data_IF_178896025879
#
_entry.id   IF_178896025879
#
_cell.length_a   1.000
_cell.length_b   1.000
_cell.length_c   1.000
_cell.angle_alpha   90.00
_cell.angle_beta   90.00
_cell.angle_gamma   90.00
#
_symmetry.space_group_name_H-M   'P 1'
#
loop_
_entity.id
_entity.type
_entity.pdbx_description
1 polymer ?
#
# COMPACT_ATOMS: atom_id res chain seq x y z
N UNK A 1 -13.46 1.67 -13.19
CA UNK A 1 -12.88 2.20 -12.15
C UNK A 1 -13.49 3.91 -11.66
N UNK A 2 -13.81 3.84 -10.67
CA UNK A 2 -14.15 4.93 -10.09
C UNK A 2 -12.97 5.81 -10.00
N UNK A 3 -13.28 7.45 -10.24
CA UNK A 3 -11.73 8.36 -10.21
C UNK A 3 -11.74 8.52 -8.31
N UNK A 4 -10.39 9.07 -8.23
CA UNK A 4 -10.14 9.12 -6.84
C UNK A 4 -10.16 10.38 -6.13
N UNK A 5 -11.01 11.20 -7.51
CA UNK A 5 -11.70 12.13 -6.52
C UNK A 5 -13.06 11.91 -6.37
N UNK A 6 -13.60 11.32 -7.49
CA UNK A 6 -15.08 10.47 -6.66
C UNK A 6 -15.20 9.73 -5.80
N UNK A 7 -14.27 8.82 -5.41
CA UNK A 7 -14.40 8.21 -3.83
C UNK A 7 -13.88 9.00 -2.93
N UNK A 8 -13.01 9.80 -2.62
CA UNK A 8 -12.81 11.11 -1.56
C UNK A 8 -14.00 11.84 -1.47
N UNK A 9 -14.84 12.53 -2.45
CA UNK A 9 -15.94 12.96 -2.27
C UNK A 9 -17.48 12.27 -1.72
N UNK A 10 -17.37 10.85 -1.99
CA UNK A 10 -17.98 9.99 -1.26
C UNK A 10 -17.73 10.20 -0.33
N UNK A 11 -16.71 9.35 0.34
CA UNK A 11 -16.11 8.55 1.68
C UNK A 11 -16.42 10.18 2.46
N UNK A 12 -16.69 11.60 2.23
CA UNK A 12 -16.72 12.65 2.71
C UNK A 12 -18.04 12.71 2.90
N UNK A 13 -18.75 12.57 1.49
CA UNK A 13 -20.55 12.73 2.29
C UNK A 13 -21.03 11.64 3.32
N UNK A 14 -20.26 10.61 2.95
CA UNK A 14 -20.98 9.69 3.63
C UNK A 14 -20.72 9.42 4.85
N UNK A 15 -19.41 10.24 5.26
CA UNK A 15 -18.87 10.45 6.43
C UNK A 15 -19.95 11.48 7.51
N UNK A 16 -19.99 12.38 6.94
CA UNK A 16 -21.20 13.63 6.99
C UNK A 16 -22.08 13.08 7.53
N UNK A 17 -23.02 12.39 6.33
CA UNK A 17 -24.33 12.27 6.29
C UNK A 17 -24.44 11.15 7.24
N UNK A 18 -23.89 10.13 7.59
CA UNK A 18 -24.11 9.07 8.54
C UNK A 18 -24.10 9.38 10.10
N UNK A 19 -23.07 10.88 10.22
CA UNK A 19 -22.63 11.30 11.44
C UNK A 19 -21.49 10.59 11.92
N UNK A 20 -20.53 9.96 11.57
CA UNK A 20 -19.62 9.07 11.58
C UNK A 20 -18.57 9.93 12.73
N UNK A 21 -18.68 9.31 14.09
CA UNK A 21 -17.34 9.83 14.92
C UNK A 21 -16.77 9.03 15.50
N UNK A 22 -16.01 8.01 14.95
CA UNK A 22 -15.07 7.11 14.93
C UNK A 22 -13.86 7.60 13.62
N UNK A 23 -12.22 7.57 14.12
CA UNK A 23 -11.97 8.07 13.04
C UNK A 23 -11.72 7.32 11.91
N UNK A 24 -11.67 7.92 10.52
CA UNK A 24 -11.59 7.11 9.35
C UNK A 24 -10.11 8.14 8.62
N UNK A 25 -9.77 6.84 7.80
CA UNK A 25 -8.47 6.92 7.45
C UNK A 25 -9.29 6.51 6.08
N UNK A 26 -8.74 7.57 4.64
CA UNK A 26 -8.99 7.17 3.43
C UNK A 26 -7.46 6.70 2.81
N UNK A 27 -7.47 5.58 2.40
CA UNK A 27 -6.06 4.87 2.18
C UNK A 27 -6.31 4.32 0.41
N UNK A 28 -5.03 4.65 -0.13
CA UNK A 28 -5.05 3.83 -1.40
C UNK A 28 -4.04 2.71 -0.87
N UNK A 29 -4.52 1.26 -1.01
CA UNK A 29 -4.02 0.27 -1.14
C UNK A 29 -3.01 -0.21 -2.42
N UNK A 30 -2.32 -0.62 -2.69
CA UNK A 30 -1.44 -1.37 -3.84
C UNK A 30 -1.23 0.08 -4.99
N UNK A 31 -0.90 1.20 -4.31
CA UNK A 31 -0.46 2.11 -5.25
C UNK A 31 0.27 2.32 -6.22
N UNK A 32 0.21 2.53 -7.31
CA UNK A 32 1.34 2.65 -8.50
C UNK A 32 1.86 4.14 -7.93
N UNK A 33 3.29 4.16 -8.28
CA UNK A 33 3.94 5.49 -8.16
C UNK A 33 2.91 7.36 -8.70
N UNK A 34 2.26 7.16 -9.56
CA UNK A 34 1.30 8.00 -10.31
C UNK A 34 0.21 8.17 -9.37
N UNK A 35 -0.40 6.72 -9.19
CA UNK A 35 -1.51 6.55 -8.22
C UNK A 35 -1.47 7.31 -6.97
N UNK A 36 -0.48 7.17 -6.38
CA UNK A 36 -0.05 8.08 -5.31
C UNK A 36 -0.41 9.75 -5.29
N UNK A 37 0.45 9.99 -6.34
CA UNK A 37 0.54 11.38 -6.11
C UNK A 37 -0.99 11.75 -6.78
N UNK A 38 -2.22 11.33 -7.68
CA UNK A 38 -3.37 11.58 -8.27
C UNK A 38 -4.14 11.18 -6.46
N UNK A 39 -3.97 10.15 -5.53
CA UNK A 39 -4.69 10.25 -4.74
C UNK A 39 -4.16 11.31 -3.14
N UNK A 40 -2.93 11.92 -3.68
CA UNK A 40 -2.79 12.77 -2.64
C UNK A 40 -3.59 13.88 -3.16
N UNK A 41 -3.34 14.70 -4.25
CA UNK A 41 -4.16 15.64 -5.10
C UNK A 41 -5.63 15.42 -4.97
N UNK A 42 -6.17 14.21 -4.48
CA UNK A 42 -7.73 13.78 -4.32
C UNK A 42 -8.00 14.14 -2.91
N UNK A 43 -7.15 14.48 -2.26
CA UNK A 43 -7.50 14.52 -0.67
C UNK A 43 -7.88 13.56 0.60
N UNK A 44 -6.95 11.87 0.06
CA UNK A 44 -6.56 11.10 0.76
C UNK A 44 -5.87 11.25 1.60
N UNK A 45 -5.83 10.28 2.71
CA UNK A 45 -5.33 10.34 4.27
C UNK A 45 -4.19 9.65 4.24
N UNK A 46 -3.98 8.79 3.67
CA UNK A 46 -3.14 7.57 3.57
C UNK A 46 -2.35 7.13 2.11
N UNK A 47 -1.50 6.74 1.76
CA UNK A 47 -1.04 5.99 0.84
C UNK A 47 -0.36 5.11 1.09
N UNK A 48 -0.58 3.90 0.73
CA UNK A 48 0.60 2.48 -0.12
C UNK A 48 1.01 2.68 -1.63
N UNK A 49 2.61 2.82 -1.23
CA UNK A 49 3.06 2.76 -2.57
C UNK A 49 4.02 1.08 -2.77
N UNK A 50 2.85 0.54 -3.44
CA UNK A 50 3.79 -0.93 -4.31
C UNK A 50 4.63 -0.81 -5.29
N UNK A 51 6.15 -0.66 -4.61
CA UNK A 51 7.69 -0.92 -5.54
C UNK A 51 8.09 -2.45 -5.23
N UNK A 52 7.13 -2.86 -4.99
CA UNK A 52 7.75 -4.40 -4.87
C UNK A 52 8.57 -5.03 -6.16
N UNK A 53 7.62 -5.03 -7.47
CA UNK A 53 8.27 -5.02 -8.77
C UNK A 53 9.23 -4.15 -9.08
N UNK A 54 9.77 -3.26 -8.60
CA UNK A 54 10.83 -2.68 -9.20
C UNK A 54 11.98 -3.38 -8.23
N UNK A 55 13.29 -2.96 -9.06
CA UNK A 55 14.65 -3.25 -8.37
C UNK A 55 14.49 -2.30 -7.03
N UNK A 56 14.95 -2.25 -6.05
CA UNK A 56 15.35 -1.97 -4.44
C UNK A 56 15.86 -0.59 -5.00
N UNK A 57 16.99 -0.92 -5.43
CA UNK A 57 17.21 1.00 -5.71
C UNK A 57 16.57 1.77 -6.28
N UNK A 58 15.63 1.43 -7.12
CA UNK A 58 14.61 2.12 -7.57
C UNK A 58 13.15 2.20 -6.79
N UNK A 59 12.69 1.35 -6.25
CA UNK A 59 11.49 1.44 -4.70
C UNK A 59 12.28 2.20 -3.73
N UNK A 60 13.24 2.36 -3.16
CA UNK A 60 13.99 3.28 -1.97
C UNK A 60 14.18 4.87 -2.68
N UNK A 61 14.36 4.80 -4.37
CA UNK A 61 14.45 6.17 -4.66
C UNK A 61 13.03 6.73 -4.80
N UNK A 62 11.79 6.04 -4.81
CA UNK A 62 10.21 6.47 -5.31
C UNK A 62 10.10 6.79 -3.94
N UNK A 63 9.84 5.62 -2.74
CA UNK A 63 9.39 5.74 -1.78
C UNK A 63 9.86 7.05 -0.64
N UNK A 64 11.00 6.81 -0.93
CA UNK A 64 12.09 8.59 -0.18
C UNK A 64 11.33 9.51 -0.80
N UNK A 65 11.12 9.86 -1.72
CA UNK A 65 10.44 11.27 -2.59
C UNK A 65 9.00 10.84 -2.14
N UNK A 66 7.74 9.65 -2.26
CA UNK A 66 6.47 9.89 -1.68
C UNK A 66 6.29 9.72 -0.51
N UNK A 67 7.75 9.98 0.71
CA UNK A 67 7.81 9.87 2.04
C UNK A 67 7.66 11.44 2.25
N UNK A 68 8.77 12.20 1.30
CA UNK A 68 8.47 13.90 1.73
C UNK A 68 7.65 14.64 1.15
N UNK A 69 6.25 13.95 0.22
CA UNK A 69 5.59 14.22 -0.01
C UNK A 69 4.54 13.81 0.40
N UNK A 70 4.25 13.19 0.89
CA UNK A 70 3.04 12.72 1.91
C UNK A 70 3.47 13.39 2.96
N UNK A 71 4.47 13.17 3.98
CA UNK A 71 4.31 14.25 5.01
C UNK A 71 4.42 15.33 5.48
N UNK A 72 4.67 16.41 4.23
CA UNK A 72 4.72 17.49 3.96
C UNK A 72 2.63 17.83 4.00
N UNK A 73 2.31 17.00 3.56
CA UNK A 73 0.90 16.97 3.08
C UNK A 73 0.24 16.50 4.66
N UNK A 74 1.29 16.04 5.52
CA UNK A 74 0.32 15.75 7.36
C UNK A 74 -0.09 13.74 6.59
N UNK A 75 0.23 13.34 5.70
CA UNK A 75 -0.55 11.80 5.20
C UNK A 75 0.51 10.81 5.79
N UNK A 76 -0.07 9.63 6.21
CA UNK A 76 0.64 8.66 6.31
C UNK A 76 1.03 7.84 4.96
N UNK A 77 2.30 6.99 4.86
CA UNK A 77 2.61 6.33 3.63
C UNK A 77 3.34 4.97 4.65
N UNK A 78 2.73 3.95 3.61
CA UNK A 78 2.94 2.57 3.78
C UNK A 78 3.51 2.53 2.44
N UNK A 79 4.57 1.25 2.64
CA UNK A 79 5.75 0.54 1.43
C UNK A 79 5.56 -0.44 1.09
N UNK A 80 6.23 -1.41 -0.03
CA UNK A 80 6.48 -3.00 0.24
C UNK A 80 7.64 -3.19 -0.10
N UNK A 81 7.98 -4.27 0.55
CA UNK A 81 9.21 -4.95 0.50
C UNK A 81 9.14 -6.42 -0.36
N UNK A 82 9.28 -6.58 -1.21
CA UNK A 82 9.01 -8.64 -1.68
C UNK A 82 8.06 -8.33 -1.77
N UNK A 83 7.38 -9.40 -2.14
CA UNK A 83 5.22 -9.64 -2.97
C UNK A 83 4.97 -10.28 -1.75
N UNK A 84 3.54 -9.42 -1.62
CA UNK A 84 2.51 -10.90 -1.24
C UNK A 84 1.79 -11.70 -2.10
N UNK A 85 1.64 -13.05 -1.60
CA UNK A 85 1.26 -13.64 -3.18
C UNK A 85 0.15 -14.04 -2.96
N UNK A 86 -0.53 -14.74 -3.19
CA UNK A 86 -2.18 -14.93 -3.59
C UNK A 86 -2.98 -14.66 -5.18
N UNK A 87 -4.41 -14.29 -4.40
CA UNK A 87 -4.95 -13.71 -5.47
C UNK A 87 -5.62 -12.54 -4.47
N UNK A 88 -5.57 -10.86 -5.17
CA UNK A 88 -6.03 -9.86 -5.19
C UNK A 88 -6.38 -9.17 -6.45
N UNK A 89 -7.43 -8.47 -6.38
CA UNK A 89 -7.95 -7.95 -7.78
C UNK A 89 -8.00 -8.57 -8.82
N UNK A 90 -8.00 -10.21 -9.29
CA UNK A 90 -7.87 -10.61 -9.96
C UNK A 90 -6.64 -10.88 -10.31
N UNK A 91 -4.94 -10.88 -9.56
CA UNK A 91 -3.87 -10.95 -9.88
C UNK A 91 -3.49 -12.17 -8.56
N UNK A 92 -3.10 -13.05 -9.67
CA UNK A 92 -2.61 -14.63 -9.10
C UNK A 92 -0.60 -14.02 -8.85
N UNK A 93 -0.26 -14.46 -7.65
CA UNK A 93 1.36 -14.22 -7.91
C UNK A 93 1.73 -15.42 -6.89
N UNK A 94 2.96 -15.93 -6.46
CA UNK A 94 3.56 -16.91 -5.81
C UNK A 94 3.64 -15.78 -4.85
N UNK A 95 4.29 -14.71 -4.15
CA UNK A 95 4.62 -13.89 -3.53
C UNK A 95 6.59 -14.37 -3.51
N UNK A 96 6.49 -13.27 -2.87
CA UNK A 96 8.48 -13.47 -2.31
C UNK A 96 8.74 -12.82 -1.45
N UNK A 97 9.88 -13.69 -0.73
CA UNK A 97 10.04 -12.88 0.96
C UNK A 97 11.33 -12.02 0.71
N UNK A 98 9.88 -10.93 1.65
CA UNK A 98 11.50 -9.91 1.63
C UNK A 98 12.54 -9.73 2.01
N UNK A 99 14.14 -9.59 1.38
CA UNK A 99 14.91 -9.20 2.47
C UNK A 99 15.32 -8.67 3.32
N UNK A 100 15.58 -9.15 4.48
CA UNK A 100 15.78 -7.75 5.98
C UNK A 100 16.27 -6.73 5.71
N UNK A 101 17.44 -6.74 5.02
CA UNK A 101 18.49 -5.68 4.71
C UNK A 101 17.57 -4.64 3.45
N UNK A 102 16.88 -5.09 2.50
CA UNK A 102 16.05 -4.23 1.78
C UNK A 102 14.75 -3.89 2.83
N UNK A 103 13.92 -4.45 3.39
CA UNK A 103 13.19 -3.77 4.22
C UNK A 103 13.93 -3.14 5.55
N UNK A 104 14.62 -3.10 5.72
CA UNK A 104 15.45 -2.37 6.50
C UNK A 104 16.13 -0.73 6.42
N UNK A 105 16.53 -0.86 4.61
CA UNK A 105 16.42 0.11 3.87
C UNK A 105 15.41 1.28 3.69
N UNK A 106 14.39 0.55 3.13
CA UNK A 106 13.17 0.84 3.17
C UNK A 106 12.28 2.02 4.47
N UNK A 107 12.04 0.95 5.60
CA UNK A 107 11.99 1.39 6.71
C UNK A 107 12.59 2.95 7.19
N UNK A 108 14.37 2.71 6.90
CA UNK A 108 14.51 3.87 7.33
C UNK A 108 14.67 5.28 6.23
N UNK A 109 13.48 5.05 5.59
CA UNK A 109 13.16 6.35 4.65
C UNK A 109 11.99 7.40 5.81
N UNK A 110 11.85 6.70 6.77
CA UNK A 110 10.78 7.03 7.33
C UNK A 110 9.16 6.68 7.29
N UNK A 111 8.68 5.35 6.17
CA UNK A 111 7.76 5.22 6.19
C UNK A 111 6.99 4.84 7.35
N UNK A 112 5.65 5.30 7.55
CA UNK A 112 4.87 5.01 8.80
C UNK A 112 4.56 3.78 8.73
N UNK A 113 4.29 2.57 7.91
CA UNK A 113 3.91 0.92 7.75
C UNK A 113 5.34 0.69 6.19
N UNK A 114 4.94 -0.68 6.65
CA UNK A 114 5.72 -1.49 5.85
C UNK A 114 5.24 -2.97 6.07
N UNK A 115 4.70 -3.17 4.57
CA UNK A 115 4.05 -4.28 3.52
C UNK A 115 5.85 -5.21 3.50
N UNK A 116 5.72 -6.26 4.07
CA UNK A 116 6.93 -6.80 3.95
C UNK A 116 6.25 -8.38 3.37
N UNK A 117 6.80 -9.51 2.35
CA UNK A 117 6.48 -10.73 2.19
C UNK A 117 7.12 -11.52 2.50
N UNK A 118 6.56 -11.95 3.85
CA UNK A 118 7.43 -13.00 4.91
C UNK A 118 6.26 -14.92 4.72
N UNK A 119 6.15 -14.66 3.07
CA UNK A 119 5.63 -16.11 2.77
C UNK A 119 3.93 -16.10 3.62
N UNK A 120 3.64 -14.82 4.09
CA UNK A 120 1.81 -14.80 3.78
C UNK A 120 1.61 -14.45 2.34
N UNK A 121 0.12 -14.62 2.18
CA UNK A 121 -0.45 -14.80 0.51
C UNK A 121 -2.03 -13.76 1.02
N UNK A 122 -2.29 -13.00 -0.35
CA UNK A 122 -3.87 -12.74 0.41
C UNK A 122 -4.86 -14.00 -0.20
N UNK A 123 -6.06 -13.74 0.34
CA UNK A 123 -6.61 -14.78 0.23
C UNK A 123 -6.72 -15.97 1.11
N UNK A 124 -7.76 -17.10 0.91
CA UNK A 124 -7.62 -18.37 1.66
C UNK A 124 -6.49 -19.25 1.68
N UNK A 125 -6.10 -19.56 2.54
CA UNK A 125 -4.62 -20.05 3.05
C UNK A 125 -4.84 -21.76 2.72
N UNK A 126 -6.11 -22.22 2.67
CA UNK A 126 -6.35 -23.81 2.47
C UNK A 126 -5.72 -24.27 1.24
N UNK A 127 -5.46 -23.54 0.33
CA UNK A 127 -4.96 -24.38 -0.96
C UNK A 127 -3.65 -24.37 -1.00
N UNK A 128 -2.38 -23.90 0.24
CA UNK A 128 -1.22 -24.51 -0.02
C UNK A 128 -1.25 -25.94 1.03
N UNK A 129 -1.96 -26.92 -0.17
CA UNK A 129 -2.22 -27.97 0.74
C UNK A 129 -0.47 -28.80 1.07
N UNK A 130 -0.27 -28.94 2.10
CA UNK A 130 0.40 -30.27 2.33
C UNK A 130 -0.17 -31.64 2.29
N UNK A 131 -0.41 -32.01 1.06
CA UNK A 131 -0.81 -33.07 0.62
C UNK A 131 0.75 -34.20 0.07
N UNK A 132 1.65 -34.52 0.81
CA UNK A 132 2.68 -34.94 0.58
C UNK A 132 3.55 -35.79 2.19
N UNK A 133 2.37 -36.56 2.81
CA UNK A 133 2.76 -37.88 3.17
C UNK A 133 3.12 -38.94 2.04
#
# INVERSE_FOLDING_TARGET
>A
MTGFGTVAAMVKAMHDELGITVPVALHLDHGTYEGCYKCIKAGFTSIMFDGSHYPIDENVAKTKELVSVAHAMGMSIEAEVGSIGGEEDGVVGMGECADPDECKRVADLGVDMLAAGIGNIHGNTQQTGRDSA
#
